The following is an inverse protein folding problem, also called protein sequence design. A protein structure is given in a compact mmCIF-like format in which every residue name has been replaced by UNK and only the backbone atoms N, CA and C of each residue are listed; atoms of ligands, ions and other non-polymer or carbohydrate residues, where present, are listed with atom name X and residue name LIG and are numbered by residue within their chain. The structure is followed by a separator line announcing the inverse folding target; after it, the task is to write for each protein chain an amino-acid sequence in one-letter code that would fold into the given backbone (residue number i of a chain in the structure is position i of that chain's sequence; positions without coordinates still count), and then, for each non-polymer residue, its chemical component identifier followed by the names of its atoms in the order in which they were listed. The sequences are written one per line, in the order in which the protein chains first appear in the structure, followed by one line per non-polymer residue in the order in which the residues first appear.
data_IF_094873464954
#
_entry.id   IF_094873464954
#
_cell.length_a   1.000
_cell.length_b   1.000
_cell.length_c   1.000
_cell.angle_alpha   90.00
_cell.angle_beta   90.00
_cell.angle_gamma   90.00
#
_symmetry.space_group_name_H-M   'P 1'
#
loop_
_entity.id
_entity.type
_entity.pdbx_description
1 polymer ?
#
# COMPACT_ATOMS: atom_id res chain seq x y z
N UNK A 1 16.40 1.80 13.68
CA UNK A 1 17.45 1.49 12.35
C UNK A 1 16.61 0.98 11.50
N UNK A 2 15.76 0.09 11.75
CA UNK A 2 15.05 -1.06 10.45
C UNK A 2 13.57 -0.60 10.17
N UNK A 3 13.54 0.47 10.93
CA UNK A 3 11.77 1.05 10.57
C UNK A 3 11.90 2.23 9.39
N UNK A 4 13.27 2.72 9.29
CA UNK A 4 13.34 4.05 8.61
C UNK A 4 13.09 2.83 7.14
N UNK A 5 14.04 2.02 6.57
CA UNK A 5 13.48 1.37 5.33
C UNK A 5 11.90 1.22 5.21
N UNK A 6 11.68 0.39 5.92
CA UNK A 6 9.96 0.24 5.85
C UNK A 6 9.39 1.01 5.76
N UNK A 7 9.48 2.19 6.52
CA UNK A 7 8.22 3.84 5.96
C UNK A 7 8.86 4.23 4.53
N UNK A 8 9.97 4.65 4.42
CA UNK A 8 10.39 4.92 3.06
C UNK A 8 10.02 3.57 1.70
N UNK A 9 9.81 2.84 1.87
CA UNK A 9 9.55 1.65 0.93
C UNK A 9 8.05 1.85 1.02
N UNK A 10 7.44 1.52 2.20
CA UNK A 10 5.95 1.75 1.97
C UNK A 10 5.41 3.51 1.54
N UNK A 11 6.48 4.43 1.56
CA UNK A 11 5.68 5.55 1.29
C UNK A 11 6.18 5.27 -0.61
N UNK A 12 7.07 4.97 -0.69
CA UNK A 12 7.57 4.59 -2.31
C UNK A 12 6.57 4.23 -3.15
N UNK A 13 6.19 2.53 -2.56
CA UNK A 13 4.66 1.80 -2.69
C UNK A 13 3.48 2.88 -3.29
N UNK A 14 2.90 3.57 -1.64
CA UNK A 14 1.80 4.01 -1.96
C UNK A 14 2.01 5.47 -2.98
N UNK A 15 3.11 5.98 -3.54
CA UNK A 15 3.22 6.75 -4.41
C UNK A 15 2.95 6.05 -5.68
N UNK A 16 3.49 4.72 -5.92
CA UNK A 16 3.34 3.98 -7.25
C UNK A 16 2.28 3.50 -7.31
N UNK A 17 1.43 2.89 -6.47
CA UNK A 17 -0.01 2.70 -6.14
C UNK A 17 -0.83 3.98 -6.42
N UNK A 18 -0.40 4.94 -6.02
CA UNK A 18 -1.35 6.26 -6.31
C UNK A 18 -1.61 6.14 -7.61
N UNK A 19 -0.59 6.48 -8.35
CA UNK A 19 -0.38 6.70 -10.27
C UNK A 19 -1.27 5.41 -11.07
N UNK A 20 -0.83 4.49 -10.26
CA UNK A 20 -1.53 2.93 -11.12
C UNK A 20 -2.69 2.75 -11.00
N UNK A 21 -3.60 3.37 -9.82
CA UNK A 21 -4.48 3.44 -9.71
C UNK A 21 -5.50 4.77 -10.25
N UNK A 22 -4.92 6.02 -10.29
CA UNK A 22 -5.53 6.98 -11.16
C UNK A 22 -5.05 6.29 -12.69
N UNK A 23 -4.28 5.65 -13.35
CA UNK A 23 -4.50 5.17 -14.92
C UNK A 23 -5.60 3.96 -14.92
N UNK A 24 -5.66 3.44 -13.82
CA UNK A 24 -6.64 2.51 -14.09
C UNK A 24 -8.09 2.91 -13.62
N UNK A 25 -8.57 3.61 -13.52
CA UNK A 25 -9.49 4.69 -12.75
C UNK A 25 -9.99 5.98 -14.34
N UNK A 26 -9.03 6.57 -14.69
CA UNK A 26 -8.73 7.04 -15.75
C UNK A 26 -9.61 6.07 -17.17
N UNK A 27 -9.14 4.94 -16.93
CA UNK A 27 -9.73 3.40 -18.28
C UNK A 27 -10.94 3.58 -17.45
N UNK A 28 -11.26 3.13 -16.25
CA UNK A 28 -12.69 2.99 -16.21
C UNK A 28 -13.77 4.05 -16.42
N UNK A 29 -13.66 5.32 -16.24
CA UNK A 29 -14.56 6.52 -16.71
C UNK A 29 -14.35 6.22 -18.48
N UNK A 30 -13.26 5.88 -19.22
CA UNK A 30 -13.69 5.68 -21.17
C UNK A 30 -14.57 4.40 -21.05
N UNK A 31 -14.83 3.46 -20.59
CA UNK A 31 -15.60 2.29 -20.65
C UNK A 31 -16.64 2.81 -21.10
N UNK A 32 -17.47 3.59 -20.81
CA UNK A 32 -18.95 4.23 -21.28
C UNK A 32 -18.39 4.63 -22.50
N UNK A 33 -17.58 4.94 -23.00
CA UNK A 33 -17.27 5.58 -24.09
C UNK A 33 -16.84 4.81 -25.31
N UNK A 34 -16.31 3.77 -24.85
CA UNK A 34 -16.48 3.09 -25.76
C UNK A 34 -17.01 2.06 -26.15
N UNK A 35 -17.59 1.68 -24.77
CA UNK A 35 -19.19 0.53 -25.09
C UNK A 35 -19.81 1.19 -26.19
N UNK A 36 -19.95 2.80 -25.66
CA UNK A 36 -21.25 3.40 -26.59
C UNK A 36 -21.03 3.07 -28.00
N UNK A 37 -19.83 3.43 -28.35
CA UNK A 37 -19.21 3.19 -30.16
C UNK A 37 -19.38 1.52 -30.61
N UNK A 38 -19.50 0.79 -29.54
CA UNK A 38 -20.21 -0.17 -30.45
C UNK A 38 -18.91 -0.99 -31.51
N UNK A 39 -17.91 -0.50 -31.28
CA UNK A 39 -16.99 -1.22 -32.16
C UNK A 39 -16.25 -1.98 -31.54
N UNK A 40 -15.81 -3.54 -31.29
CA UNK A 40 -15.56 -4.55 -31.14
C UNK A 40 -13.53 -4.56 -31.24
N UNK A 41 -12.96 -3.96 -31.60
CA UNK A 41 -11.62 -4.07 -31.69
C UNK A 41 -11.47 -2.76 -30.60
N UNK A 42 -12.37 -1.59 -30.66
CA UNK A 42 -11.83 -0.82 -29.63
C UNK A 42 -12.08 -1.18 -27.88
N UNK A 43 -13.62 -2.15 -28.45
CA UNK A 43 -13.61 -2.36 -26.73
C UNK A 43 -12.54 -3.82 -26.20
N UNK A 44 -11.39 -4.75 -27.19
CA UNK A 44 -11.31 -5.64 -26.92
C UNK A 44 -9.61 -4.73 -26.65
N UNK A 45 -9.26 -3.93 -27.42
CA UNK A 45 -8.35 -2.91 -27.07
C UNK A 45 -7.99 -2.69 -25.72
N UNK A 46 -9.13 -1.78 -24.89
CA UNK A 46 -9.68 -1.65 -24.05
C UNK A 46 -9.60 -2.11 -22.58
N UNK A 47 -9.97 -3.45 -22.88
CA UNK A 47 -9.67 -4.26 -21.47
C UNK A 47 -8.50 -4.99 -21.73
N UNK A 48 -7.65 -5.13 -22.92
CA UNK A 48 -6.20 -5.56 -22.66
C UNK A 48 -5.65 -4.27 -22.01
N UNK A 49 -5.91 -2.96 -22.58
CA UNK A 49 -4.81 -1.95 -21.36
C UNK A 49 -5.92 -1.96 -20.16
N UNK A 50 -6.89 -2.24 -19.71
CA UNK A 50 -7.26 -2.86 -18.43
C UNK A 50 -6.85 -3.49 -17.09
N UNK A 51 -6.73 -4.79 -17.87
CA UNK A 51 -5.71 -5.78 -17.16
C UNK A 51 -4.61 -5.65 -17.08
N UNK A 52 -3.87 -4.96 -18.16
CA UNK A 52 -2.53 -4.89 -18.09
C UNK A 52 -2.37 -4.13 -16.75
N UNK A 53 -2.93 -2.78 -16.46
CA UNK A 53 -3.34 -1.64 -15.37
C UNK A 53 -2.96 -2.74 -13.92
N UNK A 54 -4.01 -3.80 -14.14
CA UNK A 54 -4.50 -4.55 -13.02
C UNK A 54 -3.73 -5.69 -12.83
N UNK A 55 -2.67 -5.94 -13.52
CA UNK A 55 -1.18 -6.55 -13.19
C UNK A 55 -0.31 -5.60 -13.06
N UNK A 56 -0.54 -4.54 -13.09
CA UNK A 56 0.86 -3.89 -13.02
C UNK A 56 0.47 -3.39 -11.64
N UNK A 57 -0.54 -3.16 -10.74
CA UNK A 57 -0.95 -2.64 -10.02
C UNK A 57 -0.78 -4.37 -8.59
N UNK A 58 -1.21 -4.98 -9.10
CA UNK A 58 -1.09 -6.53 -8.32
C UNK A 58 0.74 -6.62 -8.34
N UNK A 59 1.31 -6.55 -9.18
CA UNK A 59 2.27 -7.02 -9.64
C UNK A 59 3.26 -6.44 -8.30
N UNK A 60 2.80 -5.10 -8.08
CA UNK A 60 3.56 -3.54 -7.18
C UNK A 60 3.11 -4.55 -5.70
N UNK A 61 1.90 -4.21 -5.33
CA UNK A 61 1.52 -5.09 -4.03
C UNK A 61 2.25 -6.07 -3.72
N UNK A 62 2.09 -7.17 -4.39
CA UNK A 62 2.71 -8.42 -4.29
C UNK A 62 4.59 -8.63 -3.84
N UNK A 63 5.35 -7.46 -4.56
CA UNK A 63 6.31 -7.06 -4.37
C UNK A 63 6.63 -6.40 -2.52
N UNK A 64 5.38 -5.42 -2.75
CA UNK A 64 5.53 -4.48 -1.00
C UNK A 64 5.29 -5.50 -0.16
N UNK A 65 4.37 -6.75 -0.35
CA UNK A 65 3.70 -7.48 0.66
C UNK A 65 5.39 -7.99 0.67
N UNK A 66 5.63 -8.84 0.16
CA UNK A 66 6.61 -9.78 -0.08
C UNK A 66 7.88 -9.28 1.12
N UNK A 67 8.04 -7.78 0.35
CA UNK A 67 9.55 -7.37 1.27
C UNK A 67 9.16 -6.96 2.12
N UNK A 68 7.76 -6.17 2.72
CA UNK A 68 7.39 -6.30 4.02
C UNK A 68 7.49 -7.50 5.19
N UNK A 69 7.03 -8.66 4.57
CA UNK A 69 7.42 -9.60 5.21
C UNK A 69 8.49 -10.12 5.85
N UNK A 70 9.15 -9.96 4.67
CA UNK A 70 10.76 -10.64 4.99
C UNK A 70 11.57 -9.79 5.87
N UNK A 71 10.59 -7.93 5.98
CA UNK A 71 11.58 -7.41 7.06
C UNK A 71 11.47 -7.31 8.30
N UNK A 72 9.77 -7.65 8.70
CA UNK A 72 9.04 -8.26 9.76
C UNK A 72 9.45 -9.05 10.18
N UNK A 73 9.96 -10.28 9.68
CA UNK A 73 9.89 -11.69 10.02
C UNK A 73 11.55 -11.35 10.47
N UNK A 74 12.86 -10.83 9.34
CA UNK A 74 13.89 -10.44 10.15
C UNK A 74 13.90 -9.72 11.15
N UNK A 75 13.16 -9.02 11.96
CA UNK A 75 13.45 -8.43 12.45
C UNK A 75 12.64 -8.99 13.91
N UNK A 76 11.65 -9.80 13.69
CA UNK A 76 11.26 -10.44 14.88
C UNK A 76 12.28 -11.57 15.00
N UNK A 77 12.81 -12.61 14.36
CA UNK A 77 13.76 -13.53 14.40
C UNK A 77 15.22 -12.35 15.11
N UNK A 78 15.15 -11.20 14.91
CA UNK A 78 16.52 -10.50 15.18
C UNK A 78 16.13 -10.56 17.26
N UNK A 79 14.96 -9.88 17.07
CA UNK A 79 14.69 -9.10 18.51
C UNK A 79 14.63 -10.67 19.61
N UNK A 80 13.95 -11.70 18.68
CA UNK A 80 14.84 -13.11 19.26
C UNK A 80 15.47 -13.97 19.86
N UNK A 81 16.37 -13.42 18.79
CA UNK A 81 18.13 -13.83 19.13
C UNK A 81 18.92 -12.87 20.64
N UNK A 82 18.41 -11.88 20.65
CA UNK A 82 18.67 -10.60 21.19
C UNK A 82 17.99 -11.14 22.61
N UNK A 83 16.74 -11.43 22.82
CA UNK A 83 15.91 -11.43 24.17
C UNK A 83 16.35 -12.43 24.48
N UNK A 84 17.18 -13.69 23.96
CA UNK A 84 17.59 -14.90 24.77
C UNK A 84 18.83 -14.44 24.91
N UNK A 85 19.72 -13.37 24.88
CA UNK A 85 20.88 -13.49 24.61
C UNK A 85 21.31 -12.23 26.26
N UNK A 86 20.39 -11.98 26.20
CA UNK A 86 20.14 -10.84 27.58
C UNK A 86 20.45 -11.48 29.20
N UNK A 87 21.29 -10.99 29.68
CA UNK A 87 21.72 -11.23 31.38
C UNK A 87 20.34 -11.29 32.16
N UNK A 88 20.19 -12.27 32.96
CA UNK A 88 19.24 -11.98 33.86
C UNK A 88 17.47 -11.76 33.61
N UNK A 89 17.16 -12.22 31.97
CA UNK A 89 15.84 -12.21 31.54
C UNK A 89 15.15 -12.88 32.30
N UNK A 90 13.93 -12.85 32.56
CA UNK A 90 13.19 -13.27 33.49
C UNK A 90 11.81 -14.07 31.65
N UNK A 91 11.05 -14.94 32.16
CA UNK A 91 10.11 -15.71 31.56
C UNK A 91 9.06 -14.14 31.03
N UNK A 92 8.61 -13.76 32.17
CA UNK A 92 8.16 -12.63 31.71
C UNK A 92 8.45 -11.39 30.52
N UNK A 93 9.66 -10.64 30.80
CA UNK A 93 10.12 -10.11 30.02
C UNK A 93 10.08 -10.42 28.25
N UNK A 94 10.72 -12.14 27.99
CA UNK A 94 10.79 -12.69 27.03
C UNK A 94 9.04 -12.43 26.52
N UNK A 95 8.23 -12.66 27.18
CA UNK A 95 6.71 -12.49 27.15
C UNK A 95 6.25 -11.47 26.42
N UNK A 96 7.11 -10.17 27.19
CA UNK A 96 6.33 -8.98 26.83
C UNK A 96 7.33 -8.65 25.49
N UNK A 97 8.28 -8.70 25.40
CA UNK A 97 9.50 -8.47 24.02
C UNK A 97 8.85 -8.69 23.18
N UNK A 98 8.56 -11.01 23.13
CA UNK A 98 7.60 -11.36 22.08
C UNK A 98 6.14 -10.86 21.43
N UNK A 99 5.51 -10.34 22.65
CA UNK A 99 4.00 -9.82 22.60
C UNK A 99 4.20 -8.13 21.83
N UNK A 100 4.42 -7.50 22.30
CA UNK A 100 5.53 -5.88 21.45
C UNK A 100 5.68 -5.73 20.33
N UNK A 101 6.55 -7.00 20.24
CA UNK A 101 7.36 -6.91 18.31
C UNK A 101 6.09 -7.95 17.74
N UNK A 102 5.27 -8.85 17.89
CA UNK A 102 4.28 -8.72 17.41
C UNK A 102 2.84 -7.95 17.43
N UNK A 103 2.46 -6.95 17.89
CA UNK A 103 2.23 -5.82 18.00
C UNK A 103 2.20 -4.98 17.05
N UNK A 104 3.55 -4.61 17.38
CA UNK A 104 4.30 -3.71 16.66
C UNK A 104 4.06 -3.91 14.94
N UNK A 105 4.37 -5.34 14.79
CA UNK A 105 4.71 -6.00 13.33
C UNK A 105 2.71 -5.82 12.75
N UNK A 106 2.54 -6.14 13.72
CA UNK A 106 0.76 -6.09 12.77
C UNK A 106 0.27 -4.71 12.86
N UNK A 107 0.47 -3.62 13.36
CA UNK A 107 0.56 -2.37 12.97
C UNK A 107 1.15 -1.56 12.31
N UNK A 108 2.34 -2.21 11.67
CA UNK A 108 3.15 -1.73 10.87
C UNK A 108 2.48 -2.11 8.75
N UNK A 109 2.00 -3.60 9.39
CA UNK A 109 0.47 -3.61 8.17
C UNK A 109 0.12 -2.84 7.59
N UNK A 110 -0.39 -2.36 8.93
CA UNK A 110 -2.00 -1.39 8.61
C UNK A 110 -1.06 -0.10 7.99
N UNK A 111 -0.13 0.23 8.08
CA UNK A 111 0.40 1.87 7.34
C UNK A 111 -0.22 2.18 6.20
N UNK A 112 0.28 1.13 5.54
CA UNK A 112 0.08 1.76 3.93
C UNK A 112 -1.17 1.95 3.65
N UNK A 113 -2.12 1.39 4.42
CA UNK A 113 -3.39 1.85 4.10
C UNK A 113 -4.30 2.57 4.31
N UNK A 114 -3.60 3.21 5.43
CA UNK A 114 -3.86 4.62 6.41
C UNK A 114 -3.50 5.77 5.53
N UNK A 115 -2.25 5.43 4.88
CA UNK A 115 -1.27 5.96 4.40
C UNK A 115 -2.17 6.61 2.64
N UNK A 116 -2.40 5.79 2.20
CA UNK A 116 -3.26 5.96 1.10
C UNK A 116 -4.82 6.61 1.59
N UNK A 117 -5.25 5.92 2.77
CA UNK A 117 -6.82 6.60 2.83
C UNK A 117 -6.49 8.05 3.26
N UNK A 118 -5.27 8.77 3.59
CA UNK A 118 -5.13 9.68 3.87
C UNK A 118 -4.59 10.78 2.73
N UNK A 119 -4.05 10.07 1.98
CA UNK A 119 -3.68 10.52 0.60
C UNK A 119 -5.46 10.58 -0.06
N UNK A 120 -6.32 9.99 0.22
CA UNK A 120 -7.29 9.87 -0.73
C UNK A 120 -8.14 11.15 -0.18
N UNK A 121 -8.38 11.34 1.04
CA UNK A 121 -9.38 12.35 1.98
C UNK A 121 -8.46 13.39 0.88
N UNK A 122 -7.29 13.76 1.44
CA UNK A 122 -6.65 14.62 1.05
C UNK A 122 -7.39 15.47 -0.55
N UNK A 123 -7.07 14.01 -1.61
CA UNK A 123 -7.07 14.59 -2.37
C UNK A 123 -9.28 14.81 -2.77
N UNK A 124 -9.91 14.15 -2.16
CA UNK A 124 -11.21 14.68 -1.91
C UNK A 124 -11.31 16.39 -1.74
N UNK A 125 -10.92 16.39 -0.58
CA UNK A 125 -10.98 17.86 0.36
C UNK A 125 -10.29 18.99 -0.92
N UNK A 126 -9.15 18.44 -1.73
CA UNK A 126 -8.58 19.49 -2.52
C UNK A 126 -9.85 19.83 -3.68
N UNK A 127 -10.91 18.92 -4.22
CA UNK A 127 -11.52 19.03 -5.54
C UNK A 127 -12.38 19.89 -4.46
N UNK A 128 -12.84 19.40 -4.10
CA UNK A 128 -13.86 20.15 -2.79
C UNK A 128 -14.03 21.08 -2.87
N UNK A 129 -13.17 21.97 -2.92
CA UNK A 129 -12.72 23.56 -2.09
C UNK A 129 -12.22 24.03 -3.56
N UNK A 130 -11.69 23.31 -4.56
CA UNK A 130 -11.47 23.72 -5.91
C UNK A 130 -12.71 24.08 -6.39
N UNK A 131 -13.94 23.43 -6.37
CA UNK A 131 -15.45 23.82 -7.14
C UNK A 131 -16.02 24.38 -6.66
N UNK A 132 -15.57 24.80 -5.48
CA UNK A 132 -16.56 26.30 -4.73
C UNK A 132 -15.67 27.28 -5.07
N UNK A 133 -14.43 26.76 -5.36
CA UNK A 133 -14.33 28.30 -5.97
C UNK A 133 -14.59 28.67 -7.13
N UNK A 134 -15.37 27.71 -8.10
CA UNK A 134 -15.92 28.24 -9.47
C UNK A 134 -17.11 28.42 -9.60
N UNK A 135 -18.13 28.51 -8.12
CA UNK A 135 -19.27 28.94 -7.77
C UNK A 135 -18.98 30.39 -6.98
N UNK A 136 -18.30 30.63 -6.76
CA UNK A 136 -18.33 32.59 -6.18
C UNK A 136 -17.35 33.10 -7.07
#
# INVERSE_FOLDING_TARGET
MILIPVIIMNRRYGRLSLRLNQRLNDQLEREVDVLSASKTDEVQQHYRLLKHWQVKLSDAEAKNWGLTTLLMGGLVVLVLIRAVTLPNVEAGDIYTIVTYTMSFTYTMDEVPFLVQQVGRLKDIGDRISSQGILEN
#
